data_IF_413780853684
#
_entry.id   IF_413780853684
#
_cell.length_a   1.000
_cell.length_b   1.000
_cell.length_c   1.000
_cell.angle_alpha   90.00
_cell.angle_beta   90.00
_cell.angle_gamma   90.00
#
_symmetry.space_group_name_H-M   'P 1'
#
loop_
_entity.id
_entity.type
_entity.pdbx_description
1 polymer ?
#
# COMPACT_ATOMS: atom_id res chain seq x y z
N UNK A 1 12.73 6.95 27.25
CA UNK A 1 12.38 6.42 26.27
C UNK A 1 10.73 6.43 25.80
N UNK A 2 10.46 6.37 25.05
CA UNK A 2 9.13 6.29 24.49
C UNK A 2 8.22 5.12 25.37
N UNK A 3 6.92 5.90 25.92
CA UNK A 3 6.28 4.08 26.13
C UNK A 3 5.74 3.11 25.36
N UNK A 4 5.42 1.90 25.13
CA UNK A 4 5.53 1.01 24.22
C UNK A 4 4.24 1.26 23.38
N UNK A 5 3.07 1.53 24.32
CA UNK A 5 2.12 1.83 23.96
C UNK A 5 1.79 2.75 22.40
N UNK A 6 2.57 4.15 22.80
CA UNK A 6 3.15 5.20 22.17
C UNK A 6 3.70 5.16 21.11
N UNK A 7 4.58 3.87 20.53
CA UNK A 7 5.53 3.20 19.80
C UNK A 7 4.55 2.18 18.76
N UNK A 8 3.78 1.52 19.43
CA UNK A 8 2.99 0.85 18.79
C UNK A 8 1.77 1.72 17.88
N UNK A 9 1.23 2.39 18.57
CA UNK A 9 0.72 3.60 17.99
C UNK A 9 0.51 4.69 16.81
N UNK A 10 1.98 4.76 17.32
CA UNK A 10 2.51 5.41 16.27
C UNK A 10 3.14 4.62 14.94
N UNK A 11 3.59 3.45 15.14
CA UNK A 11 3.61 2.44 14.00
C UNK A 11 2.74 1.82 12.79
N UNK A 12 1.15 2.22 13.87
CA UNK A 12 -0.19 1.84 13.14
C UNK A 12 -0.12 2.97 12.08
N UNK A 13 0.06 3.88 13.01
CA UNK A 13 -0.01 5.40 12.11
C UNK A 13 0.60 5.55 10.63
N UNK A 14 1.58 5.21 10.78
CA UNK A 14 2.95 5.17 9.81
C UNK A 14 2.21 4.10 8.46
N UNK A 15 1.81 3.25 8.89
CA UNK A 15 1.81 1.36 8.02
C UNK A 15 0.32 1.75 7.52
N UNK A 16 -0.68 2.95 7.96
CA UNK A 16 -1.80 3.03 7.74
C UNK A 16 -1.53 4.39 6.69
N UNK A 17 -0.40 4.99 6.99
CA UNK A 17 0.18 5.82 5.40
C UNK A 17 0.43 5.57 4.49
N UNK A 18 1.70 4.65 4.90
CA UNK A 18 2.36 3.95 3.75
C UNK A 18 1.45 2.99 2.74
N UNK A 19 0.42 1.99 3.41
CA UNK A 19 -0.75 1.55 2.81
C UNK A 19 -1.54 2.84 1.87
N UNK A 20 -1.95 3.98 2.00
CA UNK A 20 -2.71 4.60 1.70
C UNK A 20 -1.89 5.20 0.50
N UNK A 21 -0.76 5.76 0.73
CA UNK A 21 0.23 5.86 -0.72
C UNK A 21 0.25 4.70 -1.67
N UNK A 22 0.13 3.79 -1.61
CA UNK A 22 -0.13 2.46 -2.72
C UNK A 22 -1.40 2.56 -2.79
N UNK A 23 -2.80 2.71 -1.97
CA UNK A 23 -3.86 2.70 -2.98
C UNK A 23 -3.79 4.22 -3.81
N UNK A 24 -3.44 5.04 -3.55
CA UNK A 24 -3.14 6.19 -4.65
C UNK A 24 -2.54 6.04 -5.43
N UNK A 25 -1.29 5.71 -5.23
CA UNK A 25 -0.36 5.01 -6.81
C UNK A 25 -1.28 3.63 -7.89
N UNK A 26 -1.81 3.22 -6.83
CA UNK A 26 -3.09 1.85 -7.92
C UNK A 26 -4.15 2.71 -8.43
N UNK A 27 -4.92 3.48 -7.66
CA UNK A 27 -5.91 4.05 -8.61
C UNK A 27 -5.39 4.94 -9.73
N UNK A 28 -4.09 5.92 -9.57
CA UNK A 28 -3.63 6.79 -10.85
C UNK A 28 -2.86 5.86 -11.78
N UNK A 29 -2.36 4.65 -11.09
CA UNK A 29 -2.19 3.37 -12.39
C UNK A 29 -3.45 2.79 -13.31
N UNK A 30 -4.11 2.33 -12.78
CA UNK A 30 -5.70 1.95 -13.28
C UNK A 30 -6.44 3.07 -13.99
N UNK A 31 -6.32 4.56 -13.31
CA UNK A 31 -6.40 5.62 -14.44
C UNK A 31 -6.30 6.11 -15.20
N UNK A 32 -4.64 5.45 -15.78
CA UNK A 32 -3.94 6.21 -16.44
C UNK A 32 -3.31 5.10 -17.85
N UNK A 33 -4.03 3.89 -16.70
CA UNK A 33 -3.24 2.53 -17.91
C UNK A 33 -1.61 2.36 -17.88
N UNK A 34 -1.43 2.78 -16.67
CA UNK A 34 0.01 2.75 -16.39
C UNK A 34 0.63 1.10 -15.90
N UNK A 35 1.18 0.38 -16.49
CA UNK A 35 1.00 -1.22 -16.40
C UNK A 35 2.23 -1.02 -15.06
N UNK A 36 3.59 -0.27 -15.24
CA UNK A 36 4.04 -0.41 -14.34
C UNK A 36 3.94 0.47 -12.99
N UNK A 37 3.76 1.31 -13.28
CA UNK A 37 2.76 2.01 -11.95
C UNK A 37 1.76 0.81 -11.13
N UNK A 38 1.23 0.36 -11.93
CA UNK A 38 0.46 -0.70 -11.21
C UNK A 38 0.70 -2.52 -11.03
N UNK A 39 2.25 -2.11 -11.25
CA UNK A 39 2.83 -3.58 -10.87
C UNK A 39 3.75 -3.03 -9.33
N UNK A 40 4.45 -1.92 -9.38
CA UNK A 40 4.72 -1.29 -8.20
C UNK A 40 4.11 -1.92 -7.00
N UNK A 41 2.27 -1.53 -7.18
CA UNK A 41 1.96 -1.49 -5.50
C UNK A 41 1.75 -3.26 -5.09
N UNK A 42 2.20 -4.17 -6.05
CA UNK A 42 2.39 -5.49 -5.35
C UNK A 42 3.69 -5.84 -5.02
N UNK A 43 3.34 -7.31 -4.28
CA UNK A 43 4.70 -7.85 -4.12
C UNK A 43 5.14 -8.77 -5.29
N UNK A 44 6.24 -8.85 -5.37
CA UNK A 44 6.81 -9.92 -6.10
C UNK A 44 5.96 -11.17 -6.29
N UNK A 45 5.53 -12.19 -4.97
CA UNK A 45 4.71 -13.24 -4.87
C UNK A 45 3.23 -13.05 -4.89
N UNK A 46 2.93 -11.41 -5.11
CA UNK A 46 1.42 -11.30 -5.15
C UNK A 46 0.44 -12.27 -6.31
N UNK A 47 -0.52 -12.81 -5.58
CA UNK A 47 -1.89 -12.97 -6.83
C UNK A 47 -3.13 -12.58 -6.50
N UNK A 48 -3.27 -11.82 -8.36
CA UNK A 48 -4.42 -11.12 -7.85
C UNK A 48 -5.46 -11.99 -9.05
N UNK A 49 -6.73 -11.96 -8.34
CA UNK A 49 -8.11 -12.61 -9.09
C UNK A 49 -9.63 -11.82 -9.36
N UNK A 50 -9.24 -11.10 -10.56
CA UNK A 50 -10.53 -10.72 -10.72
C UNK A 50 -11.57 -11.28 -11.48
N UNK A 51 -11.87 -12.61 -10.81
CA UNK A 51 -13.53 -13.70 -10.99
C UNK A 51 -13.38 -14.72 -11.93
N UNK A 52 -12.52 -15.55 -11.94
CA UNK A 52 -12.16 -16.27 -12.71
C UNK A 52 -11.73 -17.55 -12.26
#
# INVERSE_FOLDING_TARGET
MMDGDTEARLRALIDKDEIRDVLMRYGRGVDRLDEELLRSCYHPDSHDDHGH
#
